data_IF_670026650346
#
_entry.id   IF_670026650346
#
_cell.length_a   1.000
_cell.length_b   1.000
_cell.length_c   1.000
_cell.angle_alpha   90.00
_cell.angle_beta   90.00
_cell.angle_gamma   90.00
#
_symmetry.space_group_name_H-M   'P 1'
#
loop_
_entity.id
_entity.type
_entity.pdbx_description
1 polymer ?
#
# COMPACT_ATOMS: atom_id res chain seq x y z
N UNK A 1 9.41 -20.87 -15.84
CA UNK A 1 8.32 -21.66 -14.63
C UNK A 1 7.12 -21.85 -14.88
N UNK A 2 6.40 -20.73 -14.19
CA UNK A 2 5.16 -20.39 -14.11
C UNK A 2 4.06 -21.02 -15.17
N UNK A 3 4.99 -20.74 -16.72
CA UNK A 3 4.26 -21.09 -17.87
C UNK A 3 3.89 -22.29 -18.05
N UNK A 4 4.26 -23.03 -17.46
CA UNK A 4 4.01 -24.34 -17.39
C UNK A 4 3.70 -25.45 -16.31
N UNK A 5 2.62 -24.63 -15.72
CA UNK A 5 2.21 -25.51 -13.95
C UNK A 5 1.46 -26.43 -14.45
N UNK A 6 0.46 -26.71 -15.28
CA UNK A 6 0.11 -27.62 -15.29
C UNK A 6 0.39 -28.83 -16.21
N UNK A 7 0.82 -30.03 -15.80
CA UNK A 7 1.48 -31.31 -16.60
C UNK A 7 2.73 -31.01 -17.10
N UNK A 8 3.63 -29.93 -16.81
CA UNK A 8 4.59 -29.52 -17.89
C UNK A 8 4.01 -28.79 -19.35
N UNK A 9 2.72 -28.75 -19.64
CA UNK A 9 2.05 -27.65 -20.46
C UNK A 9 2.08 -26.17 -20.73
N UNK A 10 1.99 -25.72 -21.79
CA UNK A 10 2.21 -23.91 -21.51
C UNK A 10 0.57 -23.71 -20.43
N UNK A 11 0.60 -23.02 -19.66
CA UNK A 11 -0.77 -22.77 -19.18
C UNK A 11 -0.90 -21.20 -18.65
N UNK A 12 -2.21 -20.70 -19.06
CA UNK A 12 -2.28 -19.35 -18.93
C UNK A 12 -3.05 -19.53 -17.69
N UNK A 13 -2.21 -18.13 -16.73
CA UNK A 13 -2.56 -17.79 -15.77
C UNK A 13 -3.20 -16.83 -15.78
N UNK A 14 -4.59 -16.54 -15.08
CA UNK A 14 -5.05 -15.36 -14.70
C UNK A 14 -6.14 -15.08 -13.33
N UNK A 15 -6.76 -13.84 -12.79
CA UNK A 15 -7.14 -13.71 -11.73
C UNK A 15 -8.47 -14.23 -11.67
N UNK A 16 -8.62 -15.33 -10.58
CA UNK A 16 -10.25 -15.77 -10.47
C UNK A 16 -11.17 -14.72 -10.66
N UNK A 17 -11.10 -13.52 -10.44
CA UNK A 17 -12.38 -12.72 -10.52
C UNK A 17 -12.51 -12.32 -12.06
N UNK A 18 -11.59 -12.53 -12.75
CA UNK A 18 -11.45 -12.25 -14.21
C UNK A 18 -12.01 -13.36 -14.98
N UNK A 19 -11.80 -14.71 -14.24
CA UNK A 19 -12.15 -16.07 -14.81
C UNK A 19 -13.89 -15.94 -14.28
N UNK A 20 -14.17 -15.54 -13.21
CA UNK A 20 -15.10 -15.48 -13.02
C UNK A 20 -16.64 -14.76 -13.59
N UNK A 21 -15.68 -13.70 -14.29
CA UNK A 21 -16.76 -12.90 -15.06
C UNK A 21 -16.93 -12.96 -16.13
N UNK A 22 -16.04 -13.98 -16.53
CA UNK A 22 -16.16 -14.63 -18.20
C UNK A 22 -17.72 -14.72 -18.12
N UNK A 23 -18.50 -15.85 -17.67
CA UNK A 23 -19.65 -16.45 -17.72
C UNK A 23 -20.54 -15.46 -17.69
N UNK A 24 -21.01 -14.89 -16.85
CA UNK A 24 -21.71 -13.80 -17.00
C UNK A 24 -21.90 -12.53 -18.07
N UNK A 25 -20.50 -12.23 -18.77
CA UNK A 25 -20.13 -11.76 -19.98
C UNK A 25 -20.67 -12.04 -20.86
N UNK A 26 -20.28 -13.34 -21.22
CA UNK A 26 -21.38 -14.38 -22.46
C UNK A 26 -22.38 -14.23 -22.22
N UNK A 27 -23.21 -14.66 -20.90
CA UNK A 27 -24.64 -14.90 -21.28
C UNK A 27 -25.73 -13.60 -21.36
N UNK A 28 -24.61 -12.54 -20.58
CA UNK A 28 -25.67 -11.43 -20.71
C UNK A 28 -24.88 -9.89 -21.28
N UNK A 29 -24.07 -10.22 -22.44
CA UNK A 29 -22.80 -9.71 -23.33
C UNK A 29 -22.67 -8.17 -22.71
N UNK A 30 -21.54 -7.62 -23.52
CA UNK A 30 -20.62 -7.26 -23.11
C UNK A 30 -21.29 -5.56 -22.66
N UNK A 31 -22.34 -5.10 -23.30
CA UNK A 31 -22.60 -3.81 -22.89
C UNK A 31 -23.58 -3.59 -21.74
N UNK A 32 -24.26 -5.07 -20.89
CA UNK A 32 -24.14 -5.22 -19.87
C UNK A 32 -22.82 -5.20 -18.75
N UNK A 33 -21.89 -5.55 -19.08
CA UNK A 33 -21.08 -5.36 -18.08
C UNK A 33 -20.30 -3.82 -18.38
N UNK A 34 -20.37 -3.29 -19.54
CA UNK A 34 -19.57 -2.07 -19.16
C UNK A 34 -21.12 -1.02 -19.17
N UNK A 35 -22.12 -1.36 -18.52
CA UNK A 35 -23.00 -0.50 -18.13
C UNK A 35 -22.72 -0.44 -16.92
N UNK A 36 -22.06 -0.89 -16.06
CA UNK A 36 -21.21 -0.96 -14.82
C UNK A 36 -19.91 -0.59 -14.43
N UNK A 37 -19.96 0.35 -13.91
CA UNK A 37 -18.50 0.82 -13.47
C UNK A 37 -18.17 2.22 -13.99
N UNK A 38 -16.98 2.56 -13.96
CA UNK A 38 -16.59 4.11 -14.75
C UNK A 38 -16.32 3.78 -15.91
N UNK A 39 -15.99 5.24 -16.64
CA UNK A 39 -15.74 5.15 -18.50
C UNK A 39 -14.65 4.12 -18.43
N UNK A 40 -13.63 4.39 -17.75
CA UNK A 40 -12.40 3.69 -17.98
C UNK A 40 -12.47 2.14 -17.43
N UNK A 41 -12.84 1.96 -16.37
CA UNK A 41 -12.56 1.09 -15.14
C UNK A 41 -14.06 0.44 -15.33
N UNK A 42 -14.22 -1.10 -15.57
CA UNK A 42 -15.59 -1.17 -16.39
C UNK A 42 -16.08 -2.24 -15.08
N UNK A 43 -17.25 -2.76 -14.68
CA UNK A 43 -17.79 -3.95 -14.53
C UNK A 43 -17.50 -3.59 -12.86
N UNK A 44 -17.41 -4.64 -11.73
CA UNK A 44 -17.60 -4.73 -10.55
C UNK A 44 -15.99 -4.82 -9.82
N UNK A 45 -16.04 -5.11 -8.60
CA UNK A 45 -14.35 -5.45 -7.90
C UNK A 45 -14.71 -5.77 -6.60
N UNK A 46 -14.45 -6.89 -6.55
CA UNK A 46 -14.46 -8.29 -4.68
C UNK A 46 -13.56 -7.18 -3.98
N UNK A 47 -13.64 -7.16 -2.79
CA UNK A 47 -12.69 -6.41 -1.89
C UNK A 47 -12.82 -7.42 -0.91
N UNK A 48 -11.75 -7.82 -0.49
CA UNK A 48 -11.49 -8.39 1.49
C UNK A 48 -11.19 -7.16 2.10
N UNK A 49 -12.39 -6.70 2.65
CA UNK A 49 -12.08 -5.66 3.87
C UNK A 49 -11.96 -6.08 5.03
N UNK A 50 -10.95 -5.12 5.49
CA UNK A 50 -10.74 -5.65 6.38
C UNK A 50 -9.59 -4.94 7.36
N UNK A 51 -9.21 -5.17 8.75
CA UNK A 51 -8.63 -4.09 9.83
C UNK A 51 -9.91 -3.52 10.31
N UNK A 52 -9.41 -2.72 10.87
CA UNK A 52 -10.20 -1.59 11.73
C UNK A 52 -11.91 -1.47 11.50
N UNK A 53 -12.83 -1.96 11.30
CA UNK A 53 -13.64 -1.62 10.60
C UNK A 53 -14.66 -2.39 11.54
N UNK A 54 -16.08 -2.25 11.20
CA UNK A 54 -17.06 -2.85 12.25
C UNK A 54 -17.52 -3.87 11.66
N UNK A 55 -17.72 -4.30 10.05
CA UNK A 55 -17.56 -5.57 9.12
C UNK A 55 -16.95 -5.19 8.34
N UNK A 56 -16.16 -6.55 8.58
CA UNK A 56 -15.01 -7.47 7.82
C UNK A 56 -15.47 -8.74 6.88
N UNK A 57 -15.16 -8.84 6.08
CA UNK A 57 -15.22 -9.72 5.07
C UNK A 57 -15.40 -9.46 3.35
N UNK A 58 -15.86 -10.25 2.68
CA UNK A 58 -15.54 -10.34 1.18
C UNK A 58 -17.00 -9.46 0.50
N UNK A 59 -16.85 -8.22 0.32
CA UNK A 59 -17.77 -7.38 -0.22
C UNK A 59 -17.43 -6.99 -2.25
N UNK A 60 -18.61 -7.33 -2.79
CA UNK A 60 -18.72 -6.75 -4.37
C UNK A 60 -19.22 -5.51 -4.61
N UNK A 61 -18.54 -4.84 -5.22
CA UNK A 61 -18.93 -2.81 -4.95
C UNK A 61 -18.77 -2.31 -6.76
N UNK A 62 -19.83 -1.74 -7.57
CA UNK A 62 -19.47 -1.32 -8.74
C UNK A 62 -18.08 -0.33 -8.63
N UNK A 63 -17.34 -0.69 -9.76
CA UNK A 63 -16.08 0.02 -10.21
C UNK A 63 -16.05 1.34 -9.92
N UNK A 64 -15.62 2.43 -9.06
CA UNK A 64 -16.04 3.81 -9.12
C UNK A 64 -17.15 4.03 -7.53
N UNK A 65 -17.02 3.36 -7.09
CA UNK A 65 -17.58 3.72 -5.67
C UNK A 65 -16.41 4.19 -4.70
N UNK A 66 -16.81 5.18 -4.14
CA UNK A 66 -16.31 5.68 -2.73
C UNK A 66 -15.51 4.88 -1.87
N UNK A 67 -14.12 5.30 -1.22
CA UNK A 67 -14.08 4.83 -0.34
C UNK A 67 -14.36 5.08 0.83
N UNK A 68 -15.20 6.53 1.00
CA UNK A 68 -16.44 6.41 2.40
C UNK A 68 -17.16 5.32 1.74
N UNK A 69 -18.09 5.30 1.08
CA UNK A 69 -19.50 4.53 1.04
C UNK A 69 -18.83 3.22 1.28
N UNK A 70 -17.50 2.68 1.21
CA UNK A 70 -17.01 1.36 1.17
C UNK A 70 -16.80 1.12 3.22
N UNK A 71 -16.00 2.17 3.65
CA UNK A 71 -16.02 1.87 4.62
C UNK A 71 -17.08 2.44 5.41
N UNK A 72 -17.99 2.96 5.39
CA UNK A 72 -18.72 3.68 6.22
C UNK A 72 -20.45 2.85 6.38
N UNK A 73 -20.34 2.77 5.12
CA UNK A 73 -22.14 2.33 4.74
C UNK A 73 -21.76 0.77 4.46
N UNK A 74 -20.92 0.25 3.96
CA UNK A 74 -20.91 -1.29 3.84
C UNK A 74 -19.77 -1.61 4.57
N UNK A 75 -19.00 -1.41 5.27
CA UNK A 75 -17.94 -1.36 6.45
C UNK A 75 -18.45 -0.77 7.66
N UNK A 76 -19.67 -0.62 8.01
CA UNK A 76 -20.37 0.43 9.34
C UNK A 76 -19.62 1.13 9.89
N UNK A 77 -18.68 1.97 9.86
CA UNK A 77 -17.46 2.54 10.22
C UNK A 77 -16.93 1.94 10.86
N UNK A 78 -16.32 3.41 11.78
CA UNK A 78 -15.47 2.51 12.87
C UNK A 78 -15.51 2.16 13.71
N UNK A 79 -14.96 1.32 14.41
CA UNK A 79 -15.51 1.24 16.08
C UNK A 79 -15.32 1.91 16.68
N UNK A 80 -16.15 2.02 17.94
CA UNK A 80 -16.52 2.71 18.68
C UNK A 80 -15.17 3.36 19.54
N UNK A 81 -15.20 4.69 19.81
CA UNK A 81 -14.38 5.92 20.47
C UNK A 81 -12.90 6.00 19.58
N UNK A 82 -12.95 4.99 17.78
CA UNK A 82 -12.02 5.08 17.39
C UNK A 82 -12.22 6.55 16.17
N UNK A 83 -11.44 6.59 15.32
CA UNK A 83 -11.29 7.57 14.31
C UNK A 83 -10.68 7.01 12.91
N UNK A 84 -10.94 7.32 11.75
CA UNK A 84 -10.50 6.74 10.28
C UNK A 84 -9.46 7.47 10.10
N UNK A 85 -7.88 6.96 10.01
CA UNK A 85 -6.91 7.43 9.82
C UNK A 85 -6.58 7.32 8.31
N UNK A 86 -6.30 5.71 7.43
CA UNK A 86 -6.13 5.58 6.70
C UNK A 86 -6.88 4.05 6.24
N UNK A 87 -6.20 3.48 4.80
CA UNK A 87 -6.95 2.59 4.24
C UNK A 87 -5.77 1.96 3.31
N UNK A 88 -4.98 0.80 2.91
CA UNK A 88 -4.59 0.05 2.07
C UNK A 88 -4.85 -0.43 1.24
N UNK A 89 -4.55 0.19 0.13
CA UNK A 89 -5.22 -0.93 -1.31
C UNK A 89 -3.85 -1.83 -1.78
N UNK A 90 -4.39 -2.64 -2.56
CA UNK A 90 -3.22 -3.06 -3.77
C UNK A 90 -2.39 -4.36 -2.59
N UNK A 91 -2.80 -4.49 -1.12
CA UNK A 91 -1.77 -5.38 -0.73
C UNK A 91 -0.40 -4.75 -0.59
N UNK A 92 0.51 -5.59 -0.55
CA UNK A 92 2.31 -5.00 0.04
C UNK A 92 2.71 -4.42 -1.14
N UNK A 93 1.90 -4.32 -2.52
CA UNK A 93 2.68 -3.70 -3.55
C UNK A 93 1.83 -2.23 -3.63
N UNK A 94 0.66 -2.51 -2.68
CA UNK A 94 -0.06 -0.77 -2.96
C UNK A 94 0.11 0.23 -2.19
N UNK A 95 -0.58 1.49 -2.08
CA UNK A 95 -0.50 2.57 -0.78
C UNK A 95 -1.63 2.57 0.02
N UNK A 96 -0.98 3.04 1.16
CA UNK A 96 -1.98 4.00 1.74
C UNK A 96 -2.58 5.40 1.58
N UNK A 97 -3.63 5.38 1.65
CA UNK A 97 -4.79 6.50 1.19
C UNK A 97 -5.35 6.91 2.43
N UNK A 98 -4.97 8.94 2.93
CA UNK A 98 -5.66 9.30 4.18
C UNK A 98 -6.84 9.12 3.98
N UNK A 99 -7.42 10.13 4.89
CA UNK A 99 -8.57 10.47 5.49
C UNK A 99 -9.21 11.37 4.27
N UNK A 100 -8.73 12.49 3.67
CA UNK A 100 -9.09 13.70 2.42
C UNK A 100 -8.65 13.08 1.46
N UNK A 101 -8.72 11.60 1.00
CA UNK A 101 -9.54 10.83 -0.24
C UNK A 101 -10.70 10.38 0.00
N UNK A 102 -11.30 10.07 1.18
CA UNK A 102 -12.56 9.38 1.29
C UNK A 102 -13.49 9.43 0.38
N UNK A 103 -13.45 10.75 -0.19
CA UNK A 103 -14.68 11.06 -1.34
C UNK A 103 -13.79 10.41 -2.91
N UNK A 104 -12.57 10.05 -3.03
CA UNK A 104 -12.35 9.31 -4.17
C UNK A 104 -13.15 8.24 -4.19
N UNK A 105 -13.33 8.29 -6.14
CA UNK A 105 -13.91 6.99 -6.43
C UNK A 105 -12.93 5.92 -6.34
N UNK A 106 -12.90 4.33 -6.05
CA UNK A 106 -12.46 3.65 -6.17
C UNK A 106 -12.31 2.64 -7.86
N UNK A 107 -11.50 3.36 -8.44
CA UNK A 107 -11.06 3.33 -9.96
C UNK A 107 -9.25 2.59 -10.28
N UNK A 108 -8.99 2.23 -11.01
CA UNK A 108 -7.48 2.32 -11.24
C UNK A 108 -7.14 3.25 -11.78
N UNK A 109 -7.96 4.54 -12.03
CA UNK A 109 -7.11 5.48 -12.59
C UNK A 109 -6.72 6.75 -11.04
N UNK A 110 -7.73 6.66 -10.38
CA UNK A 110 -7.74 7.08 -9.25
C UNK A 110 -7.00 6.81 -8.09
N UNK A 111 -6.62 5.14 -7.86
CA UNK A 111 -5.98 5.29 -7.28
C UNK A 111 -4.21 5.26 -7.59
N UNK A 112 -4.26 4.77 -8.88
CA UNK A 112 -2.70 5.28 -9.29
C UNK A 112 -2.55 6.68 -9.11
N UNK A 113 -3.41 7.71 -9.30
CA UNK A 113 -3.32 9.27 -8.90
C UNK A 113 -2.79 9.12 -7.25
N UNK A 114 -2.95 8.94 -6.31
CA UNK A 114 -2.83 8.92 -4.95
C UNK A 114 -1.76 8.18 -4.52
N UNK A 115 -1.10 7.23 -5.88
CA UNK A 115 0.22 6.41 -5.61
C UNK A 115 -0.09 4.88 -4.45
N UNK A 116 -1.12 4.70 -5.07
CA UNK A 116 -1.99 3.14 -4.53
C UNK A 116 -2.30 2.22 -5.76
N UNK A 117 -2.66 1.49 -5.53
CA UNK A 117 -3.37 0.44 -7.11
C UNK A 117 -4.07 -0.53 -6.28
N UNK A 118 -5.07 -0.69 -6.98
CA UNK A 118 -6.18 -2.17 -6.66
C UNK A 118 -5.81 -3.52 -6.33
N UNK A 119 -4.89 -3.91 -7.06
CA UNK A 119 -3.92 -4.95 -6.97
C UNK A 119 -5.40 -6.40 -7.36
N UNK A 120 -5.29 -7.23 -5.87
CA UNK A 120 -6.57 -8.24 -6.24
C UNK A 120 -7.40 -8.31 -4.94
N UNK A 121 -7.77 -6.38 -4.76
CA UNK A 121 -8.89 -6.54 -3.96
C UNK A 121 -8.68 -6.48 -2.52
N UNK A 122 -7.37 -6.26 -1.32
CA UNK A 122 -7.18 -6.37 -0.44
C UNK A 122 -7.35 -4.91 0.11
N UNK A 123 -7.99 -4.50 1.23
CA UNK A 123 -8.39 -3.23 1.69
C UNK A 123 -8.46 -3.69 3.30
N UNK A 124 -7.05 -2.90 3.99
CA UNK A 124 -6.95 -2.78 5.51
C UNK A 124 -7.38 -1.66 5.93
N UNK A 125 -8.59 -1.14 6.74
CA UNK A 125 -8.49 -0.24 7.03
C UNK A 125 -8.33 -0.13 8.54
N UNK A 126 -7.20 1.47 8.23
CA UNK A 126 -6.51 1.58 9.94
C UNK A 126 -7.49 2.68 10.89
N UNK A 127 -7.00 2.72 12.14
CA UNK A 127 -7.55 4.00 12.96
C UNK A 127 -6.46 4.78 13.61
N UNK A 128 -6.73 5.65 14.30
CA UNK A 128 -5.88 6.83 14.36
C UNK A 128 -4.79 6.71 15.35
N UNK A 129 -5.08 4.81 16.38
CA UNK A 129 -4.33 4.31 16.79
C UNK A 129 -3.29 3.30 15.81
N UNK A 130 -3.43 3.20 15.06
CA UNK A 130 -2.39 2.59 13.83
C UNK A 130 -1.00 3.59 13.44
N UNK A 131 -0.27 2.45 13.76
CA UNK A 131 1.39 3.53 13.41
C UNK A 131 1.90 3.27 12.15
N UNK A 132 1.91 4.14 11.79
CA UNK A 132 2.13 4.02 9.78
C UNK A 132 3.64 4.03 9.72
N UNK A 133 4.49 4.16 10.72
CA UNK A 133 6.09 3.51 10.25
C UNK A 133 6.19 1.92 10.40
N UNK A 134 5.11 1.05 11.76
CA UNK A 134 4.93 -0.47 11.30
C UNK A 134 4.33 -0.23 10.15
N UNK A 135 3.15 -0.28 10.11
CA UNK A 135 2.89 -0.62 8.44
C UNK A 135 3.26 -0.82 7.32
N UNK A 136 4.34 -0.16 7.40
CA UNK A 136 5.31 0.69 6.22
C UNK A 136 6.54 -0.84 6.39
N UNK A 137 6.69 -0.92 7.45
CA UNK A 137 8.34 -2.08 8.09
C UNK A 137 7.01 -3.47 7.90
N UNK A 138 6.03 -3.65 8.38
CA UNK A 138 5.32 -5.00 7.98
C UNK A 138 5.09 -4.86 7.01
N UNK A 139 4.99 -4.55 5.65
CA UNK A 139 4.78 -4.72 4.45
C UNK A 139 6.41 -4.76 3.73
N UNK A 140 6.89 -4.10 4.14
CA UNK A 140 8.55 -4.10 3.52
C UNK A 140 9.00 -5.71 4.14
N UNK A 141 9.01 -6.51 5.12
CA UNK A 141 9.43 -7.88 5.44
C UNK A 141 8.53 -8.90 4.54
N UNK A 142 7.32 -8.46 4.21
CA UNK A 142 6.43 -9.52 3.55
C UNK A 142 7.52 -9.11 1.62
N UNK A 143 7.18 -8.20 1.83
CA UNK A 143 8.51 -8.22 0.55
C UNK A 143 9.57 -8.47 0.14
N UNK A 144 10.63 -8.47 1.42
CA UNK A 144 11.54 -9.64 1.61
C UNK A 144 11.34 -10.61 1.23
N UNK A 145 10.60 -11.23 2.25
CA UNK A 145 10.56 -13.12 2.31
C UNK A 145 10.17 -13.21 0.85
N UNK A 146 9.04 -12.79 0.03
CA UNK A 146 9.04 -12.97 -1.13
C UNK A 146 10.00 -12.61 -2.18
N UNK A 147 10.99 -12.16 -2.24
CA UNK A 147 11.81 -11.62 -2.70
C UNK A 147 12.17 -13.07 -3.58
N UNK A 148 12.32 -12.72 -4.66
CA UNK A 148 13.13 -14.59 -5.72
C UNK A 148 14.41 -14.04 -5.36
N UNK A 149 15.08 -13.11 -4.69
CA UNK A 149 16.35 -13.02 -4.96
C UNK A 149 17.28 -12.34 -6.36
N UNK A 150 16.95 -12.85 -7.05
CA UNK A 150 17.18 -12.40 -8.60
C UNK A 150 18.13 -11.28 -8.93
N UNK A 151 17.35 -9.75 -8.82
CA UNK A 151 18.15 -8.29 -8.91
C UNK A 151 18.45 -7.88 -7.55
N UNK A 152 19.71 -7.14 -7.13
CA UNK A 152 20.22 -6.74 -6.43
C UNK A 152 19.41 -5.75 -6.33
N UNK A 153 18.66 -4.74 -6.46
CA UNK A 153 17.70 -4.08 -6.11
C UNK A 153 16.75 -4.22 -4.91
N UNK A 154 16.03 -5.20 -5.54
CA UNK A 154 14.77 -5.95 -5.22
C UNK A 154 15.61 -6.99 -3.39
N UNK A 155 17.09 -7.68 -3.83
CA UNK A 155 16.96 -8.64 -2.69
C UNK A 155 17.91 -7.86 -1.70
N UNK A 156 18.87 -6.74 -2.13
CA UNK A 156 19.62 -6.30 -1.01
C UNK A 156 18.79 -4.81 -0.63
N UNK A 157 18.15 -4.07 -1.28
CA UNK A 157 17.41 -2.74 -0.83
C UNK A 157 16.05 -2.86 -0.37
N UNK A 158 15.26 -4.28 -0.47
CA UNK A 158 14.15 -4.65 0.24
C UNK A 158 14.76 -4.82 1.96
N UNK A 159 15.95 -5.63 2.35
CA UNK A 159 16.73 -5.59 3.34
C UNK A 159 16.91 -4.59 4.29
N UNK A 160 17.38 -3.28 2.91
CA UNK A 160 18.24 -2.45 3.99
C UNK A 160 17.31 -1.42 4.01
N UNK A 161 15.98 -1.39 3.49
CA UNK A 161 14.88 -0.51 3.50
C UNK A 161 13.92 -1.14 4.63
N UNK A 162 13.93 -2.01 4.88
CA UNK A 162 13.70 -2.48 6.34
C UNK A 162 13.99 -2.45 7.91
N UNK A 163 15.05 -2.60 7.30
CA UNK A 163 16.40 -2.48 8.32
C UNK A 163 16.60 -1.09 8.93
N UNK A 164 16.18 -0.11 7.84
CA UNK A 164 15.81 1.76 8.49
C UNK A 164 14.69 1.55 9.25
N UNK A 165 13.70 1.11 8.79
CA UNK A 165 12.21 1.29 9.19
C UNK A 165 11.93 0.92 10.70
N UNK A 166 12.44 -0.31 10.24
CA UNK A 166 13.36 -0.63 11.87
C UNK A 166 14.02 0.36 12.60
N UNK A 167 14.95 0.67 12.41
CA UNK A 167 15.82 1.68 12.86
C UNK A 167 15.13 2.70 13.45
N UNK A 168 14.07 3.03 12.64
CA UNK A 168 13.30 4.69 13.18
C UNK A 168 12.17 4.17 13.70
N UNK A 169 11.63 2.78 13.85
CA UNK A 169 10.14 2.53 14.98
C UNK A 169 11.26 2.23 16.05
N UNK A 170 12.81 1.86 16.12
CA UNK A 170 13.35 1.91 18.08
C UNK A 170 13.35 3.30 18.38
N UNK A 171 13.37 3.94 17.05
CA UNK A 171 14.00 5.80 18.06
C UNK A 171 15.53 5.93 18.13
N UNK A 172 16.23 4.90 16.98
CA UNK A 172 17.88 5.18 16.68
C UNK A 172 18.07 5.91 15.60
N UNK A 173 17.15 6.07 14.49
CA UNK A 173 17.44 6.76 13.40
C UNK A 173 17.98 8.13 13.48
N UNK A 174 18.30 8.92 12.48
CA UNK A 174 18.50 10.29 12.52
C UNK A 174 18.01 10.38 10.92
N UNK A 175 18.30 12.16 10.34
CA UNK A 175 17.28 12.94 9.33
C UNK A 175 18.22 12.09 8.26
N UNK A 176 19.23 11.91 8.24
CA UNK A 176 20.34 11.14 7.24
C UNK A 176 19.80 9.68 6.84
N UNK A 177 19.32 9.17 8.00
CA UNK A 177 18.47 7.40 7.71
C UNK A 177 17.16 7.77 7.12
N UNK A 178 16.38 8.79 7.29
CA UNK A 178 15.10 9.08 7.02
C UNK A 178 15.42 9.55 5.05
N UNK A 179 16.70 10.16 4.92
CA UNK A 179 17.03 10.46 3.63
C UNK A 179 17.43 9.02 2.51
N UNK A 180 18.57 8.81 3.13
CA UNK A 180 18.71 7.54 2.93
C UNK A 180 17.96 6.24 2.48
N UNK A 181 16.63 6.69 3.42
CA UNK A 181 15.61 5.70 2.84
C UNK A 181 14.88 5.82 2.02
N UNK A 182 14.61 7.04 1.86
CA UNK A 182 13.76 8.30 0.52
C UNK A 182 14.41 7.83 -0.68
N UNK A 183 15.55 7.62 -0.72
CA UNK A 183 16.85 7.51 -1.94
C UNK A 183 16.87 6.11 -2.04
N UNK A 184 17.05 5.14 -1.41
CA UNK A 184 17.04 3.71 -1.39
C UNK A 184 15.22 3.45 -1.97
N UNK A 185 14.34 3.70 -1.97
CA UNK A 185 12.50 3.44 -2.34
C UNK A 185 12.85 4.09 -3.66
N UNK A 186 13.47 5.06 -4.00
CA UNK A 186 13.77 5.54 -5.50
C UNK A 186 14.24 4.38 -6.29
N UNK A 187 15.27 4.16 -5.58
CA UNK A 187 16.41 3.13 -6.63
C UNK A 187 15.90 1.55 -6.48
N UNK A 188 15.14 1.19 -5.42
CA UNK A 188 14.23 -0.34 -5.84
C UNK A 188 13.47 0.17 -6.62
N UNK A 189 12.59 1.06 -6.78
CA UNK A 189 11.38 1.23 -7.59
C UNK A 189 11.77 1.17 -9.13
N UNK A 190 12.77 1.88 -9.51
CA UNK A 190 13.44 2.41 -10.90
C UNK A 190 14.38 1.14 -11.24
N UNK A 191 14.63 0.40 -10.28
CA UNK A 191 15.88 -0.32 -11.18
C UNK A 191 15.56 -1.86 -10.88
N UNK A 192 15.06 -2.33 -10.28
CA UNK A 192 14.31 -3.55 -10.04
C UNK A 192 13.73 -4.39 -11.30
N UNK A 193 13.84 -5.37 -11.91
CA UNK A 193 13.65 -5.64 -12.89
C UNK A 193 12.19 -6.67 -12.64
N UNK A 194 11.49 -6.52 -12.03
CA UNK A 194 10.00 -7.07 -11.99
C UNK A 194 8.92 -6.24 -10.94
N UNK A 195 7.64 -6.26 -10.88
CA UNK A 195 6.80 -5.76 -10.34
C UNK A 195 7.13 -5.93 -8.86
N UNK A 196 7.85 -7.23 -8.01
CA UNK A 196 7.75 -7.25 -6.75
C UNK A 196 8.61 -5.85 -6.13
N UNK A 197 9.52 -5.63 -7.07
CA UNK A 197 10.55 -5.01 -6.26
C UNK A 197 10.21 -3.43 -6.98
N UNK A 198 9.64 -3.32 -8.26
CA UNK A 198 8.89 -2.05 -8.51
C UNK A 198 7.71 -1.19 -7.60
N UNK A 199 7.40 -2.56 -7.32
CA UNK A 199 5.76 -1.81 -5.73
C UNK A 199 6.45 -2.06 -4.27
N UNK A 200 7.43 -2.79 -4.66
CA UNK A 200 7.54 -2.76 -2.49
C UNK A 200 8.01 -1.73 -2.03
N UNK A 201 8.09 -0.74 -2.64
CA UNK A 201 8.50 0.33 -1.74
C UNK A 201 7.22 1.40 -1.95
N UNK A 202 6.23 0.91 -2.24
CA UNK A 202 5.01 2.15 -2.18
C UNK A 202 4.30 2.48 -1.41
N UNK A 203 3.84 1.43 -0.75
CA UNK A 203 3.49 1.35 1.18
C UNK A 203 4.50 2.79 1.89
N UNK A 204 5.78 2.72 1.78
CA UNK A 204 6.95 3.33 2.48
C UNK A 204 6.85 4.51 1.80
N UNK A 205 7.00 4.85 0.38
CA UNK A 205 6.48 6.16 0.01
C UNK A 205 5.39 6.97 0.18
N UNK A 206 3.76 6.26 0.52
CA UNK A 206 2.75 6.29 0.63
C UNK A 206 2.77 7.07 2.17
N UNK A 207 3.39 6.44 3.03
CA UNK A 207 3.16 6.49 4.69
C UNK A 207 4.19 7.58 4.74
N UNK A 208 5.50 8.31 4.17
CA UNK A 208 6.37 9.51 3.83
C UNK A 208 5.53 10.34 3.63
N UNK A 209 4.85 10.33 2.45
CA UNK A 209 4.14 11.43 1.62
C UNK A 209 3.33 11.68 2.70
N UNK A 210 2.03 11.53 2.92
CA UNK A 210 0.97 11.49 3.72
C UNK A 210 1.29 11.31 5.96
N UNK A 211 2.14 10.69 6.24
CA UNK A 211 1.95 10.48 7.44
C UNK A 211 3.67 11.02 7.85
N UNK A 212 4.45 11.97 7.20
CA UNK A 212 5.76 11.89 7.63
C UNK A 212 5.99 12.90 9.16
N UNK A 213 5.34 13.35 9.79
CA UNK A 213 5.23 13.79 11.06
C UNK A 213 5.32 12.37 11.73
N UNK A 214 4.67 11.05 11.26
CA UNK A 214 5.00 10.08 12.45
C UNK A 214 6.16 9.46 12.05
N UNK A 215 7.13 9.53 11.53
CA UNK A 215 8.36 9.45 10.68
C UNK A 215 9.84 10.32 11.76
N UNK A 216 9.01 11.57 11.79
CA UNK A 216 10.10 12.46 12.04
C UNK A 216 9.99 12.56 14.19
N UNK A 217 8.46 12.03 14.42
CA UNK A 217 8.95 12.21 15.59
C UNK A 217 9.27 10.65 16.87
N UNK A 218 9.79 9.91 15.67
CA UNK A 218 10.71 9.03 16.00
C UNK A 218 12.00 9.14 15.58
N UNK A 219 12.42 9.72 15.08
CA UNK A 219 13.91 9.99 14.93
C UNK A 219 14.41 10.99 15.99
N UNK A 220 15.77 10.73 15.88
CA UNK A 220 16.64 11.70 17.15
C UNK A 220 16.80 13.06 15.62
N UNK A 221 17.08 14.26 16.77
CA UNK A 221 17.22 15.23 16.44
C UNK A 221 18.48 15.26 16.49
N UNK A 222 19.43 15.64 15.79
CA UNK A 222 20.61 16.28 15.91
C UNK A 222 20.96 17.10 16.37
N UNK A 223 21.97 17.89 17.75
CA UNK A 223 22.02 18.74 18.29
C UNK A 223 22.63 19.85 17.22
N UNK A 224 21.54 20.89 17.25
CA UNK A 224 21.93 22.05 16.58
C UNK A 224 23.60 22.06 16.76
N UNK A 225 24.25 22.21 15.51
CA UNK A 225 26.03 22.89 16.02
C UNK A 225 25.52 24.29 15.31
N UNK A 226 25.44 25.14 16.78
CA UNK A 226 25.74 26.47 16.12
C UNK A 226 26.48 26.89 15.62
N UNK A 227 26.82 28.29 14.58
CA UNK A 227 28.07 28.79 13.82
C UNK A 227 29.23 29.18 14.44
N UNK A 228 29.00 28.74 16.05
CA UNK A 228 30.43 28.79 16.72
C UNK A 228 31.18 27.62 16.94
N UNK A 229 30.61 26.24 16.27
CA UNK A 229 31.80 24.91 16.60
C UNK A 229 30.90 24.38 18.26
N UNK A 230 30.06 25.15 18.31
CA UNK A 230 30.09 24.84 20.24
C UNK A 230 28.79 24.14 20.06
N UNK A 231 28.89 22.67 20.71
CA UNK A 231 27.91 21.95 21.06
C UNK A 231 26.74 22.56 22.40
N UNK A 232 25.35 23.13 22.24
CA UNK A 232 24.80 23.62 23.25
C UNK A 232 23.74 21.95 23.35
N UNK A 233 24.66 21.76 24.92
CA UNK A 233 23.45 21.04 25.67
C UNK A 233 22.42 21.28 26.18
N UNK A 234 20.72 20.96 25.26
CA UNK A 234 19.72 21.92 26.27
C UNK A 234 19.66 21.20 27.54
N UNK A 235 19.53 21.37 28.40
CA UNK A 235 18.94 21.32 29.94
C UNK A 235 17.70 21.56 29.68
N UNK A 236 16.27 20.43 29.70
CA UNK A 236 15.23 20.68 29.92
C UNK A 236 14.59 19.48 30.42
#
# INVERSE_FOLDING_TARGET
VYKRQLWGCPTLINNVETLANVPPIILKGADWFASIGTEKSKGTKVFALTGQVKHTGLIEVPMGITLREIVFDIGGGMPEGKSFKAVQTGGPSGGCIPAEFLDMPVDYESLAKVGSIMGSGGMIVMDDSTDMVEVARFFMEFCMDESCGKCIPCRAGTVQIHRLLTKIQQGRATERDLQTLEELCDLVKHTSLCGLGQSAPNPVISTLKYFREEYLAKIKREPSVSANGKRVEEHG
#
